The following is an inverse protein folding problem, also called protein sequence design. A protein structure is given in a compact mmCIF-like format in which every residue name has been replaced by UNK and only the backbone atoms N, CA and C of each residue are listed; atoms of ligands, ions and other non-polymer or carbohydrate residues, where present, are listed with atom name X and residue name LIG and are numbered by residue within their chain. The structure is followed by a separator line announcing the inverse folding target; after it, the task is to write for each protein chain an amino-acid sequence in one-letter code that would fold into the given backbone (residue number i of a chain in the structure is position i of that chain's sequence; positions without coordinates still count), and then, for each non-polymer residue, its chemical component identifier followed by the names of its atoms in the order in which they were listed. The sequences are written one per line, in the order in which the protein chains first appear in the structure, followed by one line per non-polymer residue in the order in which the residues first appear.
data_IF_577881429894
#
_entry.id   IF_577881429894
#
_cell.length_a   1.000
_cell.length_b   1.000
_cell.length_c   1.000
_cell.angle_alpha   90.00
_cell.angle_beta   90.00
_cell.angle_gamma   90.00
#
_symmetry.space_group_name_H-M   'P 1'
#
loop_
_entity.id
_entity.type
_entity.pdbx_description
1 polymer ?
#
# COMPACT_ATOMS: atom_id res chain seq x y z
N UNK A 1 -41.73 -10.56 -9.71
CA UNK A 1 -39.94 -9.85 -9.59
C UNK A 1 -40.16 -10.05 -8.61
N UNK A 2 -38.52 -10.63 -8.23
CA UNK A 2 -38.29 -10.63 -6.58
C UNK A 2 -38.07 -8.91 -6.16
N UNK A 3 -38.28 -8.65 -5.22
CA UNK A 3 -38.19 -7.81 -4.79
C UNK A 3 -36.99 -7.04 -4.11
N UNK A 4 -36.35 -5.70 -5.06
CA UNK A 4 -35.43 -5.52 -4.52
C UNK A 4 -35.13 -4.77 -3.15
N UNK A 5 -34.06 -5.80 -2.61
CA UNK A 5 -33.98 -5.45 -1.02
C UNK A 5 -33.01 -4.52 -0.81
N UNK A 6 -33.55 -3.63 0.00
CA UNK A 6 -32.51 -2.44 0.08
C UNK A 6 -30.92 -3.40 0.94
N UNK A 7 -30.19 -2.41 0.19
CA UNK A 7 -28.85 -3.01 0.46
C UNK A 7 -28.03 -2.13 1.96
N UNK A 8 -28.95 -1.23 2.19
CA UNK A 8 -28.87 -0.11 3.75
C UNK A 8 -29.66 0.02 4.08
N UNK A 9 -29.93 1.09 5.18
CA UNK A 9 -30.82 1.30 6.19
C UNK A 9 -32.22 0.95 5.00
N UNK A 10 -33.70 0.14 6.15
CA UNK A 10 -34.63 0.33 5.18
C UNK A 10 -35.64 0.88 6.23
N UNK A 11 -36.56 1.79 6.05
CA UNK A 11 -37.89 2.33 6.45
C UNK A 11 -39.22 2.06 6.20
N UNK A 12 -39.71 1.77 6.83
CA UNK A 12 -41.41 1.20 6.26
C UNK A 12 -42.13 3.02 6.14
N UNK A 13 -42.97 3.03 5.22
CA UNK A 13 -43.64 3.51 4.96
C UNK A 13 -45.35 3.55 4.75
N UNK A 14 -46.10 4.52 4.48
CA UNK A 14 -47.26 3.80 4.05
C UNK A 14 -47.53 3.36 2.98
N UNK A 15 -47.71 2.05 2.53
CA UNK A 15 -47.36 2.11 1.37
C UNK A 15 -46.05 1.45 0.79
N UNK A 16 -45.63 1.48 1.27
CA UNK A 16 -43.96 1.91 0.02
C UNK A 16 -43.17 1.49 1.46
N UNK A 17 -41.88 1.61 1.17
CA UNK A 17 -40.01 1.78 2.09
C UNK A 17 -39.67 2.95 1.52
N UNK A 18 -38.28 3.39 2.40
CA UNK A 18 -37.56 4.26 1.90
C UNK A 18 -36.17 3.75 2.48
N UNK A 19 -35.49 3.18 1.49
CA UNK A 19 -33.93 3.01 1.62
C UNK A 19 -33.08 4.28 1.99
N UNK A 20 -32.17 4.36 3.21
CA UNK A 20 -30.79 4.62 3.03
C UNK A 20 -29.73 4.46 3.31
N UNK A 21 -28.66 5.08 2.77
CA UNK A 21 -27.12 4.57 2.64
C UNK A 21 -26.20 5.30 4.14
N UNK A 22 -25.74 4.00 4.78
CA UNK A 22 -24.91 4.88 5.87
C UNK A 22 -23.68 5.74 5.34
N UNK A 23 -23.45 5.99 6.49
CA UNK A 23 -22.47 7.30 6.57
C UNK A 23 -20.93 7.33 5.41
N UNK A 24 -20.71 8.03 4.39
CA UNK A 24 -19.63 7.86 3.36
C UNK A 24 -20.08 6.89 2.51
N UNK A 25 -21.52 6.84 2.53
CA UNK A 25 -22.29 6.02 1.01
C UNK A 25 -23.26 6.56 0.84
N UNK A 26 -23.77 6.45 -0.48
CA UNK A 26 -24.48 7.04 -1.62
C UNK A 26 -25.37 6.06 -2.00
N UNK A 27 -27.05 6.37 -2.50
CA UNK A 27 -28.20 5.96 -2.72
C UNK A 27 -27.89 5.79 -4.00
N UNK A 28 -27.73 4.31 -4.93
CA UNK A 28 -27.89 4.10 -6.37
C UNK A 28 -29.55 3.60 -6.47
N UNK A 29 -29.72 4.10 -8.25
CA UNK A 29 -31.12 3.74 -8.47
C UNK A 29 -31.61 2.51 -8.62
N UNK A 30 -30.32 1.41 -8.47
CA UNK A 30 -31.01 0.09 -8.15
C UNK A 30 -31.11 -0.43 -6.47
N UNK A 31 -31.10 0.44 -5.79
CA UNK A 31 -31.17 0.64 -4.13
C UNK A 31 -30.09 -0.12 -3.28
N UNK A 32 -28.67 0.20 -4.51
CA UNK A 32 -27.82 -0.44 -3.57
C UNK A 32 -26.59 1.19 -3.12
N UNK A 33 -25.79 0.75 -1.95
CA UNK A 33 -24.63 1.72 -1.56
C UNK A 33 -23.66 1.77 -2.13
N UNK A 34 -23.15 2.66 -2.77
CA UNK A 34 -21.69 2.32 -3.22
C UNK A 34 -21.17 3.80 -2.53
N UNK A 35 -20.00 3.28 -2.18
CA UNK A 35 -18.91 4.28 -1.56
C UNK A 35 -18.75 5.50 -2.12
N UNK A 36 -19.20 6.47 -1.42
CA UNK A 36 -18.24 7.91 -1.81
C UNK A 36 -16.72 8.15 -1.91
N UNK A 37 -16.86 8.02 -3.30
CA UNK A 37 -14.86 8.57 -3.29
C UNK A 37 -14.25 9.56 -3.24
N UNK A 38 -14.21 10.45 -1.92
CA UNK A 38 -13.64 11.72 -1.16
C UNK A 38 -12.73 11.99 -2.35
N UNK A 39 -11.95 11.21 -2.65
CA UNK A 39 -10.28 11.75 -3.47
C UNK A 39 -10.55 12.25 -4.54
N UNK A 40 -12.06 11.43 -5.37
CA UNK A 40 -12.49 11.86 -6.61
C UNK A 40 -12.75 13.60 -6.84
N UNK A 41 -13.31 13.84 -5.30
CA UNK A 41 -14.22 15.25 -4.84
C UNK A 41 -13.03 16.22 -4.59
N UNK A 42 -13.69 17.47 -4.72
CA UNK A 42 -12.48 18.57 -4.58
C UNK A 42 -12.65 19.49 -2.98
N UNK A 43 -11.83 19.02 -2.81
CA UNK A 43 -11.44 20.08 -0.92
C UNK A 43 -11.90 19.15 0.27
N UNK A 44 -11.32 18.01 -0.08
CA UNK A 44 -10.86 16.96 1.43
C UNK A 44 -9.75 16.99 1.38
N UNK A 45 -8.50 16.99 1.05
CA UNK A 45 -7.33 16.80 0.99
C UNK A 45 -7.01 18.50 0.77
N UNK A 46 -6.56 19.17 1.92
CA UNK A 46 -6.08 20.61 2.03
C UNK A 46 -4.73 20.69 2.24
N UNK A 47 -3.97 19.80 2.46
CA UNK A 47 -2.61 20.07 3.00
C UNK A 47 -1.63 19.63 2.19
N UNK A 48 -0.42 20.55 2.14
CA UNK A 48 0.45 20.08 1.05
C UNK A 48 1.23 18.92 0.84
N UNK A 49 1.35 18.30 -0.33
CA UNK A 49 1.97 17.31 -0.59
C UNK A 49 1.15 15.91 0.38
N UNK A 50 0.02 16.11 0.35
CA UNK A 50 -0.79 15.12 1.00
C UNK A 50 -1.42 13.55 -0.61
N UNK A 51 -1.39 12.96 -0.02
CA UNK A 51 -2.26 11.52 -0.67
C UNK A 51 -3.10 11.41 -0.12
N UNK A 52 -4.25 11.74 -0.95
CA UNK A 52 -5.68 11.33 -1.13
C UNK A 52 -5.66 9.32 -1.45
N UNK A 53 -6.34 8.87 0.15
CA UNK A 53 -6.72 7.41 -0.22
C UNK A 53 -8.12 6.98 0.27
N UNK A 54 -9.05 6.48 -0.60
CA UNK A 54 -10.37 6.16 -0.32
C UNK A 54 -10.59 4.95 0.01
N UNK A 55 -11.20 4.95 1.25
CA UNK A 55 -11.48 3.87 1.62
C UNK A 55 -13.11 3.57 2.32
N UNK A 56 -13.33 2.26 2.03
CA UNK A 56 -14.61 1.81 2.59
C UNK A 56 -15.11 2.89 3.30
N UNK A 57 -16.57 3.47 3.11
CA UNK A 57 -16.98 4.92 3.92
C UNK A 57 -16.20 5.70 4.74
N UNK A 58 -15.54 6.15 4.11
CA UNK A 58 -14.18 7.19 4.46
C UNK A 58 -13.10 7.19 3.52
N UNK A 59 -12.17 8.45 3.83
CA UNK A 59 -11.13 8.33 3.40
C UNK A 59 -9.80 8.84 4.02
N UNK A 60 -8.77 8.73 3.97
CA UNK A 60 -7.57 9.59 4.51
C UNK A 60 -6.64 10.15 3.67
N UNK A 61 -6.26 11.36 4.48
CA UNK A 61 -5.28 12.23 3.78
C UNK A 61 -4.20 12.13 4.47
N UNK A 62 -3.25 11.53 3.64
CA UNK A 62 -1.61 11.13 4.43
C UNK A 62 -0.50 11.98 3.89
N UNK A 63 0.23 12.27 4.70
CA UNK A 63 1.33 13.51 4.72
C UNK A 63 2.62 12.97 4.59
N UNK A 64 2.90 12.52 3.74
CA UNK A 64 4.36 11.97 3.03
C UNK A 64 5.93 12.90 3.21
N UNK A 65 6.54 12.56 4.59
CA UNK A 65 7.50 13.62 4.73
C UNK A 65 8.87 12.49 4.26
N UNK A 66 9.48 12.84 3.56
CA UNK A 66 11.30 12.14 3.27
C UNK A 66 11.91 12.33 4.88
N UNK A 67 12.34 11.49 5.13
CA UNK A 67 13.19 11.15 6.10
C UNK A 67 14.52 12.34 5.83
N UNK A 68 14.77 12.72 6.77
CA UNK A 68 16.48 13.88 7.36
C UNK A 68 17.20 13.51 6.00
N UNK A 69 17.17 14.35 5.40
CA UNK A 69 18.81 14.52 4.53
C UNK A 69 18.23 14.17 3.08
N UNK A 70 17.11 13.54 2.99
CA UNK A 70 16.58 12.91 1.24
C UNK A 70 15.31 14.26 1.00
N UNK A 71 15.27 14.22 -0.33
CA UNK A 71 14.73 15.03 -1.31
C UNK A 71 13.37 14.88 -1.82
N UNK A 72 12.72 15.22 -1.80
CA UNK A 72 11.16 14.96 -2.79
C UNK A 72 11.30 15.10 -4.15
N UNK A 73 11.36 13.75 -4.79
CA UNK A 73 11.60 12.98 -6.35
C UNK A 73 9.79 12.72 -6.68
N UNK A 74 9.23 13.16 -6.76
CA UNK A 74 7.35 12.29 -6.97
C UNK A 74 7.16 11.80 -5.90
N UNK A 75 6.64 10.85 -5.93
CA UNK A 75 6.54 9.97 -4.74
C UNK A 75 7.70 9.38 -4.24
N UNK A 76 8.59 9.32 -4.52
CA UNK A 76 9.77 8.87 -3.83
C UNK A 76 10.19 9.98 -3.09
N UNK A 77 11.45 9.72 -1.85
CA UNK A 77 12.62 10.54 -1.66
C UNK A 77 13.71 9.46 -1.56
N UNK A 78 14.71 11.12 -2.14
CA UNK A 78 15.53 10.42 -2.89
C UNK A 78 17.12 11.36 -2.14
N UNK A 79 18.09 10.29 -1.69
CA UNK A 79 19.03 11.22 -1.52
C UNK A 79 19.52 12.09 -2.47
N UNK A 80 20.31 13.41 -2.36
CA UNK A 80 21.10 13.97 -3.08
C UNK A 80 22.56 13.95 -3.06
N UNK A 81 23.01 12.67 -3.29
CA UNK A 81 24.01 12.39 -3.66
C UNK A 81 24.05 12.47 -4.92
N UNK A 82 25.43 13.14 -4.95
CA UNK A 82 26.71 13.37 -5.87
C UNK A 82 27.22 11.94 -6.44
N UNK A 83 27.22 11.03 -5.61
CA UNK A 83 27.53 9.69 -5.64
C UNK A 83 26.46 8.43 -6.47
N UNK A 84 26.83 8.31 -7.63
CA UNK A 84 25.77 7.50 -8.22
C UNK A 84 27.34 6.58 -7.86
N UNK A 85 26.73 5.50 -7.72
CA UNK A 85 27.66 4.55 -7.11
C UNK A 85 28.68 4.01 -8.58
N UNK A 86 28.53 4.31 -9.15
CA UNK A 86 29.14 3.29 -10.65
C UNK A 86 30.78 3.78 -10.92
N UNK A 87 30.94 4.70 -10.61
CA UNK A 87 32.53 5.52 -11.26
C UNK A 87 33.50 5.93 -9.54
N UNK A 88 32.57 5.71 -8.66
CA UNK A 88 33.06 6.52 -6.85
C UNK A 88 34.40 5.77 -6.34
N UNK A 89 33.37 4.84 -6.11
CA UNK A 89 33.68 3.71 -4.95
C UNK A 89 34.89 2.65 -5.28
N UNK A 90 35.56 2.48 -6.40
CA UNK A 90 36.54 2.30 -6.56
C UNK A 90 37.79 2.69 -6.01
N UNK A 91 37.68 4.60 -5.65
CA UNK A 91 38.50 5.11 -5.25
C UNK A 91 39.35 5.14 -3.50
N UNK A 92 40.07 4.74 -3.11
CA UNK A 92 40.46 4.28 -1.71
C UNK A 92 40.35 5.37 -0.95
N UNK A 93 40.11 6.79 -1.77
CA UNK A 93 40.13 8.28 -0.57
C UNK A 93 38.75 8.50 -0.82
N UNK A 94 38.08 7.46 -0.76
CA UNK A 94 36.24 7.92 -0.71
C UNK A 94 35.21 6.82 -0.12
N UNK A 95 35.22 7.75 1.41
CA UNK A 95 34.21 6.52 1.91
C UNK A 95 33.15 6.46 1.51
N UNK A 96 32.62 5.14 1.24
CA UNK A 96 31.50 5.04 0.74
C UNK A 96 30.55 4.15 2.16
N UNK A 97 29.16 4.58 2.11
CA UNK A 97 28.27 4.17 2.99
C UNK A 97 27.38 3.56 2.13
N UNK A 98 27.75 1.63 2.04
CA UNK A 98 27.38 0.50 1.46
C UNK A 98 25.77 0.35 2.29
N UNK A 99 25.46 0.73 3.53
CA UNK A 99 24.69 0.84 4.27
C UNK A 99 23.23 1.83 3.65
N UNK A 100 24.04 3.01 3.03
CA UNK A 100 22.84 4.23 2.91
C UNK A 100 21.65 3.48 1.67
N UNK A 101 20.28 3.76 2.48
CA UNK A 101 19.51 3.88 1.71
C UNK A 101 19.42 5.03 0.48
N UNK A 102 19.49 3.99 -0.83
CA UNK A 102 19.39 5.29 -2.20
C UNK A 102 18.09 5.73 -2.40
N UNK A 103 17.13 5.05 -2.33
CA UNK A 103 15.57 5.84 -1.90
C UNK A 103 14.60 5.42 -1.13
N UNK A 104 13.76 5.74 -0.48
CA UNK A 104 12.49 5.48 0.14
C UNK A 104 11.67 5.59 -0.90
N UNK A 105 10.85 4.54 -0.91
CA UNK A 105 8.95 4.80 -1.68
C UNK A 105 8.30 4.71 -1.08
N UNK A 106 6.80 5.52 -0.79
CA UNK A 106 5.84 5.33 -0.43
C UNK A 106 4.62 4.91 -1.08
N UNK A 107 3.70 3.47 -0.56
CA UNK A 107 2.69 3.23 -1.67
C UNK A 107 0.97 3.22 -0.47
N UNK A 108 -0.08 3.20 -0.20
CA UNK A 108 -0.79 3.44 0.03
C UNK A 108 -2.08 2.88 -0.37
N UNK A 109 -2.48 1.52 -0.25
CA UNK A 109 -3.16 0.56 -0.70
C UNK A 109 -4.70 0.21 -0.19
N UNK A 110 -5.62 0.12 -0.98
CA UNK A 110 -6.73 0.45 0.23
C UNK A 110 -7.35 -1.09 -0.43
N UNK A 111 -8.23 -1.71 0.49
CA UNK A 111 -8.79 -3.20 0.43
C UNK A 111 -9.98 -3.14 1.59
N UNK A 112 -10.62 -3.80 0.60
CA UNK A 112 -11.99 -4.18 1.54
C UNK A 112 -11.83 -5.48 2.52
N UNK A 113 -12.80 -5.01 3.79
CA UNK A 113 -12.90 -6.63 4.23
C UNK A 113 -13.09 -7.97 3.87
N UNK A 114 -12.62 -8.82 4.23
CA UNK A 114 -12.34 -10.65 3.46
C UNK A 114 -12.60 -10.37 1.68
N UNK A 115 -11.43 -9.29 1.59
CA UNK A 115 -11.46 -9.26 0.19
C UNK A 115 -10.18 -10.21 -0.31
N UNK A 116 -11.06 -11.28 -1.40
CA UNK A 116 -10.22 -12.15 -2.22
C UNK A 116 -10.45 -12.07 -3.29
N UNK A 117 -10.55 -11.94 -4.51
CA UNK A 117 -10.87 -12.44 -5.77
C UNK A 117 -9.67 -13.54 -5.74
N UNK A 118 -10.43 -14.96 -6.27
CA UNK A 118 -9.91 -16.11 -6.75
C UNK A 118 -9.25 -15.98 -7.56
N UNK A 119 -7.90 -15.63 -7.46
CA UNK A 119 -6.39 -15.83 -8.26
C UNK A 119 -6.44 -17.25 -9.18
N UNK A 120 -6.06 -17.42 -10.34
CA UNK A 120 -5.74 -18.95 -10.41
C UNK A 120 -4.54 -19.58 -9.74
N UNK A 121 -4.05 -19.23 -9.15
CA UNK A 121 -2.72 -19.10 -7.89
C UNK A 121 -3.05 -19.09 -6.47
N UNK A 122 -4.57 -19.06 -6.23
CA UNK A 122 -4.69 -18.78 -4.61
C UNK A 122 -4.63 -17.50 -3.92
N UNK A 123 -3.86 -16.89 -4.60
CA UNK A 123 -2.98 -15.62 -3.81
C UNK A 123 -3.40 -14.07 -4.39
N UNK A 124 -3.55 -12.87 -3.72
CA UNK A 124 -3.81 -11.92 -4.77
C UNK A 124 -2.16 -10.60 -4.69
N UNK A 125 -1.54 -10.33 -5.70
CA UNK A 125 -0.84 -10.01 -5.88
C UNK A 125 -1.43 -8.14 -6.20
N UNK A 126 -0.63 -7.38 -5.07
CA UNK A 126 -0.92 -6.37 -5.06
C UNK A 126 0.22 -4.93 -5.02
N UNK A 127 1.02 -5.53 -5.33
CA UNK A 127 2.24 -4.46 -5.01
C UNK A 127 3.39 -5.23 -6.34
N UNK A 128 3.95 -4.40 -6.84
CA UNK A 128 5.06 -4.45 -7.61
C UNK A 128 6.31 -3.81 -7.74
N UNK A 129 7.30 -4.20 -6.80
CA UNK A 129 8.69 -3.32 -6.67
C UNK A 129 9.70 -3.94 -7.60
N UNK A 130 10.16 -2.64 -7.89
CA UNK A 130 10.96 -2.85 -9.02
C UNK A 130 12.39 -1.82 -8.93
N UNK A 131 13.38 -3.08 -8.80
CA UNK A 131 14.71 -1.85 -9.02
C UNK A 131 15.73 -1.68 -10.66
N UNK A 132 16.13 -0.47 -10.64
CA UNK A 132 17.11 -0.73 -11.89
C UNK A 132 18.78 -1.15 -11.06
N UNK A 133 18.80 -2.14 -12.03
CA UNK A 133 19.73 -2.97 -11.72
C UNK A 133 20.24 -3.12 -13.26
N UNK A 134 21.53 -3.37 -13.30
CA UNK A 134 22.64 -3.52 -14.49
C UNK A 134 23.38 -4.40 -14.25
N UNK A 135 23.85 -5.58 -15.29
CA UNK A 135 25.01 -6.58 -15.15
C UNK A 135 26.03 -5.85 -14.77
N UNK A 136 26.88 -6.03 -13.73
CA UNK A 136 27.00 -7.50 -12.57
C UNK A 136 26.64 -6.97 -11.65
N UNK A 137 25.33 -6.06 -11.48
CA UNK A 137 25.20 -5.77 -10.23
C UNK A 137 23.35 -6.66 -10.12
N UNK A 138 23.50 -7.30 -8.74
CA UNK A 138 22.45 -8.45 -8.46
C UNK A 138 21.39 -7.46 -6.85
N UNK A 139 20.30 -7.90 -6.90
CA UNK A 139 19.33 -7.58 -5.98
C UNK A 139 19.42 -8.74 -4.99
N UNK A 140 19.44 -8.81 -3.81
CA UNK A 140 18.38 -9.70 -2.71
C UNK A 140 17.30 -8.82 -2.19
N UNK A 141 16.23 -9.35 -2.18
CA UNK A 141 14.73 -8.71 -1.50
C UNK A 141 14.30 -9.37 -0.05
N UNK A 142 14.12 -8.83 0.63
CA UNK A 142 13.11 -8.68 2.01
C UNK A 142 12.14 -8.14 1.98
N UNK A 143 11.20 -9.34 2.76
CA UNK A 143 10.15 -8.19 3.21
C UNK A 143 9.71 -8.73 4.80
N UNK A 144 9.27 -7.28 5.37
CA UNK A 144 9.45 -7.13 6.44
C UNK A 144 8.16 -6.96 7.00
N UNK A 145 7.41 -7.41 7.88
CA UNK A 145 5.61 -6.40 8.63
C UNK A 145 6.16 -5.68 9.73
N UNK A 146 6.17 -3.99 9.99
CA UNK A 146 6.55 -2.98 10.38
C UNK A 146 5.80 -3.10 11.43
N UNK A 147 4.63 -3.32 11.29
CA UNK A 147 3.33 -2.91 12.36
C UNK A 147 2.04 -2.84 12.13
N UNK A 148 1.27 -3.58 13.14
CA UNK A 148 -0.56 -3.52 12.42
C UNK A 148 -1.03 -2.78 13.49
N UNK A 149 -2.03 -1.89 13.19
CA UNK A 149 -2.60 -1.67 14.14
C UNK A 149 -4.12 -1.85 13.64
N UNK A 150 -5.38 -2.64 14.38
CA UNK A 150 -6.47 -3.17 14.70
C UNK A 150 -7.07 -2.57 15.85
N UNK A 151 -8.20 -1.79 15.80
CA UNK A 151 -9.25 -1.14 17.11
C UNK A 151 -9.87 -2.45 17.75
N UNK A 152 -10.29 -3.04 16.61
CA UNK A 152 -11.21 -4.09 17.08
C UNK A 152 -10.85 -5.20 17.20
N UNK A 153 -11.12 -5.57 19.01
CA UNK A 153 -10.67 -6.85 19.62
C UNK A 153 -10.85 -8.08 19.22
N UNK A 154 -11.80 -8.20 18.01
CA UNK A 154 -12.44 -9.48 17.29
C UNK A 154 -11.87 -9.62 16.25
N UNK A 155 -11.31 -8.91 15.66
CA UNK A 155 -10.39 -8.82 14.41
C UNK A 155 -8.79 -9.45 14.53
N UNK A 156 -9.13 -9.94 13.99
CA UNK A 156 -7.59 -11.19 13.62
C UNK A 156 -6.54 -10.27 13.28
N UNK A 157 -5.49 -9.78 14.04
CA UNK A 157 -4.44 -8.91 13.34
C UNK A 157 -3.84 -9.58 12.23
N UNK A 158 -3.21 -9.33 11.26
CA UNK A 158 -2.57 -9.18 10.27
C UNK A 158 -1.04 -9.96 10.62
N UNK A 159 -0.22 -10.99 10.05
CA UNK A 159 0.88 -11.51 11.12
C UNK A 159 1.61 -11.69 9.42
N UNK A 160 3.23 -11.90 9.51
CA UNK A 160 4.10 -11.57 8.59
C UNK A 160 4.13 -12.95 7.57
N UNK A 161 3.00 -13.65 7.97
CA UNK A 161 2.67 -15.38 7.34
C UNK A 161 1.45 -14.99 6.27
N UNK A 162 0.64 -13.62 6.47
CA UNK A 162 -0.50 -13.33 5.36
C UNK A 162 0.11 -12.88 4.34
N UNK A 163 1.30 -12.53 4.50
CA UNK A 163 2.29 -12.08 2.75
C UNK A 163 3.12 -12.87 2.51
N UNK A 164 3.71 -12.60 1.11
CA UNK A 164 4.75 -13.27 0.39
C UNK A 164 5.08 -12.61 -0.82
N UNK A 165 6.44 -12.31 -0.71
CA UNK A 165 7.32 -11.71 -1.52
C UNK A 165 7.45 -12.88 -2.73
N UNK A 166 6.92 -12.76 -3.75
CA UNK A 166 7.34 -13.51 -5.22
C UNK A 166 8.38 -12.84 -5.77
N UNK A 167 8.83 -13.71 -6.31
CA UNK A 167 10.33 -13.18 -6.77
C UNK A 167 10.06 -13.47 -8.50
N UNK A 168 9.25 -12.40 -9.34
CA UNK A 168 9.42 -12.31 -10.97
C UNK A 168 9.90 -12.22 -11.88
N UNK A 169 11.21 -11.32 -11.63
CA UNK A 169 12.50 -11.64 -12.27
C UNK A 169 13.64 -11.18 -11.19
N UNK A 170 14.82 -10.93 -11.88
CA UNK A 170 16.01 -10.71 -10.87
C UNK A 170 16.29 -8.98 -10.24
N UNK A 171 15.15 -8.31 -10.62
CA UNK A 171 15.43 -6.83 -10.36
C UNK A 171 13.71 -6.66 -10.13
N UNK A 172 12.74 -7.70 -9.84
CA UNK A 172 11.53 -7.29 -9.65
C UNK A 172 10.87 -8.38 -8.69
N UNK A 173 10.12 -8.04 -8.00
CA UNK A 173 9.25 -8.51 -6.71
C UNK A 173 7.93 -8.18 -6.44
N UNK A 174 7.12 -8.96 -6.56
CA UNK A 174 5.90 -9.03 -6.06
C UNK A 174 5.25 -8.92 -4.54
N UNK A 175 4.40 -8.36 -3.84
CA UNK A 175 3.67 -8.86 -2.61
C UNK A 175 2.66 -9.67 -3.00
N UNK A 176 2.01 -10.16 -2.46
CA UNK A 176 0.82 -11.00 -2.86
C UNK A 176 0.30 -11.32 -1.03
N UNK A 177 -0.80 -11.27 -0.99
CA UNK A 177 -1.63 -11.66 -0.09
C UNK A 177 -2.67 -13.14 0.15
N UNK A 178 -2.09 -13.55 1.25
CA UNK A 178 -2.14 -15.41 0.75
C UNK A 178 -3.80 -15.56 1.39
N UNK A 179 -3.97 -14.86 2.87
CA UNK A 179 -5.52 -15.05 2.97
C UNK A 179 -6.47 -14.08 3.07
N UNK A 180 -7.79 -13.97 3.22
CA UNK A 180 -8.35 -12.59 3.13
C UNK A 180 -7.95 -12.20 4.57
N UNK A 181 -8.32 -11.32 4.69
CA UNK A 181 -7.62 -10.18 6.17
C UNK A 181 -9.25 -9.60 6.35
N UNK A 182 -9.50 -9.56 7.58
CA UNK A 182 -10.71 -9.02 7.98
C UNK A 182 -10.11 -7.30 8.63
N UNK A 183 -11.09 -6.21 8.25
CA UNK A 183 -10.91 -5.06 8.74
C UNK A 183 -11.87 -4.39 10.10
N UNK A 184 -11.44 -3.43 10.66
CA UNK A 184 -10.56 -2.58 9.94
C UNK A 184 -9.41 -3.09 10.77
N UNK A 185 -8.28 -2.88 9.59
CA UNK A 185 -6.73 -2.98 10.17
C UNK A 185 -5.65 -1.86 9.11
N UNK A 186 -4.98 -1.24 10.02
CA UNK A 186 -3.36 -0.44 9.22
C UNK A 186 -2.07 -1.43 9.25
N UNK A 187 -1.72 -1.82 8.44
CA UNK A 187 -1.05 -3.00 8.21
C UNK A 187 0.61 -2.49 7.35
N UNK A 188 1.59 -1.71 7.90
CA UNK A 188 2.67 -1.42 7.60
C UNK A 188 3.57 -2.58 7.09
N UNK A 189 3.90 -2.55 5.48
CA UNK A 189 4.77 -4.33 5.10
C UNK A 189 6.14 -2.48 4.54
N UNK A 190 7.16 -3.55 4.83
CA UNK A 190 8.94 -2.82 4.50
C UNK A 190 9.27 -3.78 3.18
N UNK A 191 9.36 -3.53 2.19
CA UNK A 191 10.52 -4.18 1.32
C UNK A 191 11.70 -3.73 1.18
N UNK A 192 13.06 -4.45 1.54
CA UNK A 192 14.21 -3.70 1.43
C UNK A 192 14.57 -4.64 0.04
N UNK A 193 15.40 -3.51 -0.65
CA UNK A 193 16.32 -4.25 -1.74
C UNK A 193 17.49 -4.16 -1.47
N UNK A 194 18.30 -4.99 -1.40
CA UNK A 194 20.05 -4.95 -1.22
C UNK A 194 20.41 -5.46 -2.16
N UNK A 195 21.46 -4.04 -2.90
CA UNK A 195 21.78 -4.41 -4.27
C UNK A 195 23.75 -4.42 -3.71
N UNK A 196 24.13 -5.31 -5.09
CA UNK A 196 25.48 -5.80 -4.64
C UNK A 196 26.23 -6.02 -6.16
N UNK A 197 27.39 -5.47 -5.88
CA UNK A 197 28.22 -5.36 -7.08
C UNK A 197 29.46 -6.28 -6.92
N UNK A 198 29.95 -7.04 -7.71
CA UNK A 198 31.14 -8.35 -6.98
C UNK A 198 31.03 -8.61 -5.45
N UNK A 199 30.17 -9.41 -5.22
CA UNK A 199 29.81 -9.47 -3.80
C UNK A 199 29.71 -7.89 -2.77
N UNK A 200 30.06 -7.26 -3.20
CA UNK A 200 29.81 -5.65 -1.74
C UNK A 200 28.83 -5.29 -2.00
N UNK A 201 28.24 -4.91 -0.92
CA UNK A 201 26.72 -4.36 -0.61
C UNK A 201 26.94 -2.90 -1.36
N UNK A 202 25.94 -2.59 -2.44
CA UNK A 202 26.43 -0.88 -2.94
C UNK A 202 25.22 -0.43 -2.71
N UNK A 203 24.19 -0.46 -1.97
CA UNK A 203 23.22 0.12 -1.38
C UNK A 203 22.14 -0.14 -1.06
N UNK A 204 21.19 -0.09 -0.72
CA UNK A 204 19.65 -0.40 0.24
C UNK A 204 18.54 1.06 -0.94
N UNK A 205 17.08 -0.37 -0.81
CA UNK A 205 16.16 0.85 -1.43
C UNK A 205 15.02 -0.01 -0.89
N UNK A 206 13.89 1.01 -0.33
CA UNK A 206 13.42 0.68 0.84
C UNK A 206 11.87 1.15 0.14
N UNK A 207 11.17 0.08 0.47
CA UNK A 207 10.10 0.41 -0.64
C UNK A 207 8.81 0.25 1.41
N UNK A 208 8.53 1.06 1.32
CA UNK A 208 7.25 1.19 2.81
C UNK A 208 5.52 1.25 2.52
N UNK A 209 4.99 0.07 2.45
CA UNK A 209 3.62 -0.25 1.42
C UNK A 209 2.57 -0.33 3.08
N UNK A 210 2.08 0.48 3.25
CA UNK A 210 0.40 0.98 3.97
C UNK A 210 -0.51 0.03 3.35
N UNK A 211 -0.88 -1.22 3.54
CA UNK A 211 -2.58 -1.58 3.14
C UNK A 211 -3.27 -1.12 4.56
N UNK A 212 -4.78 -0.80 4.27
CA UNK A 212 -5.78 -0.24 5.11
C UNK A 212 -6.67 -1.28 4.51
N UNK A 213 -6.96 -2.22 5.48
CA UNK A 213 -8.54 -3.16 5.46
C UNK A 213 -9.32 -2.50 6.08
N UNK A 214 -10.42 -1.85 5.09
CA UNK A 214 -11.87 -1.24 5.85
C UNK A 214 -12.59 -2.36 6.44
N UNK A 215 -13.42 -1.56 7.22
CA UNK A 215 -14.01 -2.57 8.07
C UNK A 215 -15.28 -3.19 6.71
N UNK A 216 -15.99 -2.79 5.99
CA UNK A 216 -16.75 -3.00 5.07
C UNK A 216 -16.77 -4.07 4.09
N UNK A 217 -17.24 -4.85 3.89
CA UNK A 217 -17.06 -6.03 3.05
C UNK A 217 -17.65 -5.89 1.45
N UNK A 218 -18.54 -4.77 1.09
CA UNK A 218 -19.40 -4.31 0.21
C UNK A 218 -18.71 -2.69 -0.58
#
# INVERSE_FOLDING_TARGET
GRPQLCQGHCENTLGSYHCTCPHGYKLQYDHHCVDINECQEHGYCRGYNQTCVNLGGSFRCIQTECPHGYHRDGAQCKISARLVYQEICDDPHIKCDVNQIICYSYAYIPFRSKFLLKSESGSHEFFTFIVPIEPPIIAEFGLRLVSVKSPHLHVRAATREDFYLKRTKDNEVKIAMLNPLEGPQDIELEIEAKMYKNGLQIGRNIATTMVFISEYEY
#
